data_IF_763579999259
#
_entry.id   IF_763579999259
#
_cell.length_a   1.000
_cell.length_b   1.000
_cell.length_c   1.000
_cell.angle_alpha   90.00
_cell.angle_beta   90.00
_cell.angle_gamma   90.00
#
_symmetry.space_group_name_H-M   'P 1'
#
loop_
_entity.id
_entity.type
_entity.pdbx_description
1 polymer ?
#
# COMPACT_ATOMS: atom_id res chain seq x y z
N UNK A 1 -22.99 -88.37 -218.59
CA UNK A 1 -24.49 -87.41 -217.85
C UNK A 1 -24.15 -88.25 -216.41
N UNK A 2 -23.70 -89.61 -216.63
CA UNK A 2 -24.05 -90.25 -215.30
C UNK A 2 -22.33 -90.02 -214.11
N UNK A 3 -21.76 -89.66 -214.97
CA UNK A 3 -20.47 -89.25 -214.50
C UNK A 3 -20.31 -87.87 -213.25
N UNK A 4 -21.24 -86.77 -213.23
CA UNK A 4 -21.65 -85.96 -213.13
C UNK A 4 -22.36 -85.70 -211.67
N UNK A 5 -23.23 -87.00 -211.62
CA UNK A 5 -24.07 -87.01 -210.26
C UNK A 5 -23.28 -87.78 -209.20
N UNK A 6 -21.77 -88.74 -209.81
CA UNK A 6 -21.31 -88.68 -208.42
C UNK A 6 -20.29 -87.98 -207.80
N UNK A 7 -19.39 -87.08 -208.27
CA UNK A 7 -19.01 -85.99 -208.46
C UNK A 7 -19.33 -85.08 -207.27
N UNK A 8 -20.79 -85.02 -207.21
CA UNK A 8 -21.62 -84.15 -206.63
C UNK A 8 -22.22 -84.93 -204.89
N UNK A 9 -22.04 -86.14 -205.21
CA UNK A 9 -22.42 -87.09 -204.20
C UNK A 9 -21.15 -86.75 -203.11
N UNK A 10 -19.89 -87.33 -203.57
CA UNK A 10 -18.52 -86.84 -202.77
C UNK A 10 -18.04 -85.46 -201.78
N UNK A 11 -18.69 -84.38 -202.80
CA UNK A 11 -18.75 -83.09 -202.35
C UNK A 11 -19.35 -82.38 -201.19
N UNK A 12 -20.68 -83.34 -201.07
CA UNK A 12 -21.67 -83.25 -199.59
C UNK A 12 -21.00 -84.27 -198.86
N UNK A 13 -20.57 -85.31 -198.90
CA UNK A 13 -19.65 -86.36 -198.37
C UNK A 13 -18.73 -85.38 -197.18
N UNK A 14 -17.88 -84.63 -197.96
CA UNK A 14 -16.78 -83.77 -196.92
C UNK A 14 -17.65 -82.53 -196.19
N UNK A 15 -18.48 -81.85 -196.86
CA UNK A 15 -18.97 -81.24 -196.03
C UNK A 15 -19.90 -81.83 -194.67
N UNK A 16 -20.18 -82.77 -195.01
CA UNK A 16 -20.96 -83.15 -193.63
C UNK A 16 -19.78 -84.00 -192.84
N UNK A 17 -18.88 -84.57 -192.99
CA UNK A 17 -17.70 -84.38 -192.32
C UNK A 17 -17.15 -83.71 -191.77
N UNK A 18 -17.11 -82.41 -192.15
CA UNK A 18 -16.44 -80.97 -191.56
C UNK A 18 -17.30 -80.60 -190.26
N UNK A 19 -18.98 -80.76 -190.19
CA UNK A 19 -19.72 -80.34 -189.41
C UNK A 19 -20.17 -81.49 -188.35
N UNK A 20 -19.96 -82.97 -188.86
CA UNK A 20 -19.45 -83.66 -188.07
C UNK A 20 -18.55 -83.51 -187.08
N UNK A 21 -17.16 -82.92 -187.41
CA UNK A 21 -15.95 -82.72 -186.38
C UNK A 21 -16.24 -81.20 -185.56
N UNK A 22 -16.89 -80.68 -185.86
CA UNK A 22 -17.33 -79.29 -185.29
C UNK A 22 -18.26 -79.69 -184.30
N UNK A 23 -19.09 -80.55 -184.01
CA UNK A 23 -19.82 -81.34 -183.61
C UNK A 23 -19.74 -82.22 -182.21
N UNK A 24 -18.60 -82.90 -182.85
CA UNK A 24 -17.56 -83.80 -181.61
C UNK A 24 -16.44 -82.74 -180.99
N UNK A 25 -16.70 -81.76 -181.37
CA UNK A 25 -15.27 -80.78 -180.70
C UNK A 25 -16.84 -80.13 -179.36
N UNK A 26 -17.80 -79.56 -179.86
CA UNK A 26 -18.92 -78.95 -179.32
C UNK A 26 -19.61 -79.68 -177.96
N UNK A 27 -19.49 -80.94 -178.61
CA UNK A 27 -20.40 -81.90 -177.57
C UNK A 27 -19.10 -82.05 -176.17
N UNK A 28 -17.71 -82.51 -176.85
CA UNK A 28 -16.75 -82.65 -175.70
C UNK A 28 -16.48 -81.43 -174.89
N UNK A 29 -16.37 -80.31 -175.24
CA UNK A 29 -16.73 -79.19 -174.50
C UNK A 29 -17.46 -78.77 -173.37
N UNK A 30 -19.13 -79.01 -173.97
CA UNK A 30 -19.87 -79.66 -173.22
C UNK A 30 -20.00 -80.52 -172.06
N UNK A 31 -19.53 -81.36 -172.43
CA UNK A 31 -18.82 -82.81 -171.64
C UNK A 31 -17.96 -82.42 -170.01
N UNK A 32 -17.04 -81.66 -170.58
CA UNK A 32 -16.17 -80.93 -170.02
C UNK A 32 -16.84 -79.86 -168.82
N UNK A 33 -17.30 -79.32 -169.51
CA UNK A 33 -18.28 -78.13 -168.68
C UNK A 33 -19.40 -79.00 -167.32
N UNK A 34 -20.17 -79.83 -168.25
CA UNK A 34 -20.85 -80.34 -167.55
C UNK A 34 -20.10 -81.32 -166.33
N UNK A 35 -19.01 -81.90 -166.24
CA UNK A 35 -18.27 -82.82 -165.56
C UNK A 35 -17.82 -81.78 -164.18
N UNK A 36 -17.57 -80.39 -165.11
CA UNK A 36 -16.80 -78.88 -163.69
C UNK A 36 -18.22 -78.86 -162.90
N UNK A 37 -18.85 -78.31 -163.79
CA UNK A 37 -20.42 -78.13 -162.95
C UNK A 37 -20.65 -79.36 -161.79
N UNK A 38 -20.60 -80.58 -161.99
CA UNK A 38 -20.97 -81.51 -161.41
C UNK A 38 -19.90 -81.85 -160.20
N UNK A 39 -18.61 -81.58 -161.03
CA UNK A 39 -17.52 -81.23 -159.67
C UNK A 39 -18.28 -80.13 -158.42
N UNK A 40 -18.32 -79.29 -159.06
CA UNK A 40 -18.17 -77.98 -158.05
C UNK A 40 -20.09 -78.41 -157.44
N UNK A 41 -20.89 -78.45 -158.16
CA UNK A 41 -22.47 -79.48 -157.24
C UNK A 41 -21.70 -80.02 -156.48
N UNK A 42 -21.00 -81.25 -156.68
CA UNK A 42 -20.75 -81.79 -155.48
C UNK A 42 -19.48 -81.42 -154.28
N UNK A 43 -18.90 -80.86 -154.57
CA UNK A 43 -18.05 -79.98 -153.38
C UNK A 43 -18.84 -78.97 -152.54
N UNK A 44 -19.54 -78.48 -153.39
CA UNK A 44 -21.01 -77.23 -152.57
C UNK A 44 -21.79 -78.18 -151.23
N UNK A 45 -22.25 -79.49 -152.00
CA UNK A 45 -23.28 -80.20 -151.06
C UNK A 45 -22.35 -80.79 -150.36
N UNK A 46 -21.01 -81.34 -150.02
CA UNK A 46 -20.32 -81.74 -149.50
C UNK A 46 -19.80 -80.12 -148.73
N UNK A 47 -19.53 -78.93 -148.53
CA UNK A 47 -19.38 -77.74 -147.68
C UNK A 47 -20.89 -77.62 -147.01
N UNK A 48 -22.02 -77.64 -147.94
CA UNK A 48 -22.79 -77.65 -147.16
C UNK A 48 -23.53 -78.20 -145.98
N UNK A 49 -22.78 -79.39 -146.28
CA UNK A 49 -22.61 -80.81 -145.47
C UNK A 49 -21.73 -80.97 -144.05
N UNK A 50 -20.80 -80.55 -144.15
CA UNK A 50 -19.83 -80.09 -143.24
C UNK A 50 -20.26 -79.12 -142.23
N UNK A 51 -20.61 -78.04 -143.00
CA UNK A 51 -21.16 -76.72 -142.38
C UNK A 51 -22.40 -76.95 -141.53
N UNK A 52 -23.77 -77.62 -141.98
CA UNK A 52 -25.26 -78.72 -141.20
C UNK A 52 -23.94 -79.58 -139.68
N UNK A 53 -22.92 -80.10 -139.99
CA UNK A 53 -22.59 -81.29 -139.46
C UNK A 53 -21.76 -80.09 -138.03
N UNK A 54 -21.04 -79.22 -138.77
CA UNK A 54 -20.07 -78.74 -137.65
C UNK A 54 -21.16 -77.71 -136.87
N UNK A 55 -22.54 -77.14 -137.63
CA UNK A 55 -23.21 -76.59 -136.45
C UNK A 55 -24.27 -77.29 -135.87
N UNK A 56 -24.41 -78.36 -135.64
CA UNK A 56 -24.89 -79.38 -134.48
C UNK A 56 -24.36 -79.83 -133.73
N UNK A 57 -22.81 -79.94 -134.11
CA UNK A 57 -21.50 -80.21 -133.24
C UNK A 57 -21.60 -78.91 -132.08
N UNK A 58 -21.67 -77.84 -132.67
CA UNK A 58 -21.97 -76.29 -131.86
C UNK A 58 -23.08 -76.83 -130.95
N UNK A 59 -23.76 -76.91 -131.69
CA UNK A 59 -25.14 -76.96 -130.93
C UNK A 59 -25.33 -77.56 -129.81
N UNK A 60 -24.87 -79.08 -130.12
CA UNK A 60 -24.83 -80.11 -129.38
C UNK A 60 -24.26 -79.50 -127.86
N UNK A 61 -23.15 -79.15 -128.33
CA UNK A 61 -21.80 -78.87 -127.00
C UNK A 61 -22.46 -78.33 -126.49
N UNK A 62 -22.96 -76.80 -127.07
CA UNK A 62 -23.75 -75.41 -126.61
C UNK A 62 -25.01 -76.35 -125.33
N UNK A 63 -25.72 -76.83 -125.65
CA UNK A 63 -26.78 -77.41 -124.92
C UNK A 63 -26.36 -78.36 -124.03
N UNK A 64 -24.80 -79.30 -123.73
CA UNK A 64 -24.40 -79.68 -123.26
C UNK A 64 -23.96 -78.68 -121.54
N UNK A 65 -23.38 -77.89 -122.03
CA UNK A 65 -22.73 -76.58 -121.50
C UNK A 65 -23.84 -76.16 -120.69
N UNK A 66 -24.64 -76.03 -121.15
CA UNK A 66 -26.03 -75.01 -120.63
C UNK A 66 -26.39 -76.21 -119.64
N UNK A 67 -26.60 -77.38 -119.75
CA UNK A 67 -27.12 -78.57 -118.88
C UNK A 67 -26.28 -78.74 -117.70
N UNK A 68 -24.92 -79.03 -117.78
CA UNK A 68 -23.52 -78.69 -116.69
C UNK A 68 -24.17 -77.53 -115.88
N UNK A 69 -24.08 -76.46 -116.17
CA UNK A 69 -23.90 -75.11 -115.67
C UNK A 69 -25.92 -74.83 -114.79
N UNK A 70 -26.80 -75.74 -115.51
CA UNK A 70 -28.03 -75.13 -115.02
C UNK A 70 -27.60 -76.27 -113.65
N UNK A 71 -27.29 -77.73 -113.76
CA UNK A 71 -27.33 -78.59 -112.24
C UNK A 71 -26.37 -78.22 -111.75
N UNK A 72 -24.89 -77.46 -111.96
CA UNK A 72 -23.92 -76.59 -111.36
C UNK A 72 -25.21 -75.56 -110.78
N UNK A 73 -25.78 -74.90 -111.16
CA UNK A 73 -26.85 -73.64 -110.58
C UNK A 73 -27.92 -73.89 -109.18
N UNK A 74 -28.29 -75.58 -109.80
CA UNK A 74 -29.62 -76.29 -108.76
C UNK A 74 -30.57 -75.73 -109.72
N UNK A 75 -30.99 -75.60 -111.02
CA UNK A 75 -31.80 -75.01 -112.27
C UNK A 75 -32.90 -76.51 -111.57
N UNK A 76 -34.05 -76.23 -111.12
CA UNK A 76 -35.26 -77.48 -110.77
C UNK A 76 -35.46 -77.85 -112.50
N UNK A 77 -35.35 -79.01 -112.89
CA UNK A 77 -35.21 -80.11 -113.92
C UNK A 77 -37.06 -80.41 -113.47
N UNK A 78 -37.48 -80.18 -114.69
CA UNK A 78 -39.14 -80.84 -115.06
C UNK A 78 -38.90 -81.97 -116.16
N UNK A 79 -39.12 -83.21 -115.96
CA UNK A 79 -38.69 -84.34 -116.56
C UNK A 79 -39.07 -84.78 -118.31
N UNK A 80 -40.07 -83.09 -118.81
CA UNK A 80 -40.44 -83.26 -120.27
C UNK A 80 -39.55 -81.97 -120.76
N UNK A 81 -38.76 -80.40 -120.11
CA UNK A 81 -38.74 -80.02 -120.91
C UNK A 81 -36.66 -79.45 -120.71
N UNK A 82 -35.74 -79.74 -121.16
CA UNK A 82 -34.68 -79.13 -121.09
C UNK A 82 -34.60 -77.86 -120.57
N UNK A 83 -33.62 -77.58 -119.76
CA UNK A 83 -33.90 -75.91 -119.72
C UNK A 83 -33.39 -75.06 -120.99
N UNK A 84 -33.91 -74.24 -121.04
CA UNK A 84 -33.65 -73.23 -122.18
C UNK A 84 -32.29 -72.67 -121.64
N UNK A 85 -31.16 -72.25 -122.48
CA UNK A 85 -30.16 -71.45 -122.00
C UNK A 85 -30.27 -70.13 -121.35
N UNK A 86 -31.69 -69.86 -121.65
CA UNK A 86 -31.83 -68.17 -121.11
C UNK A 86 -32.49 -68.39 -119.48
N UNK A 87 -32.86 -69.51 -119.30
CA UNK A 87 -33.47 -69.85 -117.76
C UNK A 87 -32.32 -70.23 -117.05
N UNK A 88 -31.42 -70.68 -117.99
CA UNK A 88 -29.81 -70.99 -116.71
C UNK A 88 -28.99 -69.06 -116.55
N UNK A 89 -28.91 -68.31 -117.96
CA UNK A 89 -28.85 -67.01 -118.05
C UNK A 89 -29.29 -66.28 -116.60
N UNK A 90 -30.74 -66.69 -116.72
CA UNK A 90 -31.33 -65.66 -115.68
C UNK A 90 -31.31 -66.03 -114.12
N UNK A 91 -30.91 -67.32 -114.02
CA UNK A 91 -30.49 -68.14 -112.57
C UNK A 91 -29.16 -67.75 -112.42
N UNK A 92 -28.37 -67.61 -113.25
CA UNK A 92 -27.06 -66.79 -113.14
C UNK A 92 -27.12 -65.40 -112.43
N UNK A 93 -27.79 -64.41 -113.64
CA UNK A 93 -28.34 -63.19 -113.03
C UNK A 93 -29.04 -62.76 -111.45
N UNK A 94 -29.24 -63.80 -110.75
CA UNK A 94 -30.07 -63.70 -109.60
C UNK A 94 -29.45 -64.00 -108.90
N UNK A 95 -28.32 -64.79 -109.18
CA UNK A 95 -27.55 -65.48 -108.48
C UNK A 95 -26.20 -64.41 -108.27
N UNK A 96 -25.80 -63.71 -109.40
CA UNK A 96 -24.80 -62.88 -109.28
C UNK A 96 -25.80 -61.06 -108.13
N UNK A 97 -26.56 -61.14 -108.22
CA UNK A 97 -27.31 -59.97 -108.25
C UNK A 97 -27.56 -60.33 -106.52
N UNK A 98 -27.74 -61.52 -106.17
CA UNK A 98 -27.88 -62.05 -104.29
C UNK A 98 -26.49 -62.11 -104.05
N UNK A 99 -25.04 -62.37 -105.01
CA UNK A 99 -24.06 -62.51 -104.17
C UNK A 99 -23.55 -60.58 -104.27
N UNK A 100 -24.00 -60.21 -104.95
CA UNK A 100 -23.90 -58.62 -104.67
C UNK A 100 -24.04 -58.31 -103.27
N UNK A 101 -25.59 -58.36 -103.38
CA UNK A 101 -26.61 -57.77 -102.24
C UNK A 101 -26.26 -57.80 -100.85
N UNK A 102 -25.50 -59.83 -100.49
CA UNK A 102 -25.10 -60.45 -99.54
C UNK A 102 -23.63 -60.02 -99.56
N UNK A 103 -22.56 -59.58 -100.41
CA UNK A 103 -21.65 -59.02 -100.11
C UNK A 103 -21.36 -57.24 -99.48
N UNK A 104 -22.27 -56.61 -100.34
CA UNK A 104 -22.43 -55.22 -99.76
C UNK A 104 -23.27 -55.35 -97.78
N UNK A 105 -24.02 -55.99 -97.92
CA UNK A 105 -24.51 -56.54 -96.53
C UNK A 105 -23.31 -56.94 -95.72
N UNK A 106 -22.19 -57.85 -95.92
CA UNK A 106 -21.26 -58.06 -95.27
C UNK A 106 -20.66 -57.11 -95.17
N UNK A 107 -19.91 -56.28 -96.06
CA UNK A 107 -19.10 -55.11 -96.18
C UNK A 107 -19.81 -54.28 -94.84
N UNK A 108 -20.92 -53.60 -94.89
CA UNK A 108 -22.17 -53.04 -94.22
C UNK A 108 -21.85 -53.25 -92.81
N UNK A 109 -21.99 -54.85 -92.52
CA UNK A 109 -21.70 -55.41 -91.16
C UNK A 109 -20.38 -55.43 -90.52
N UNK A 110 -19.43 -55.54 -91.44
CA UNK A 110 -17.86 -55.62 -91.09
C UNK A 110 -18.07 -54.07 -90.48
N UNK A 111 -18.47 -52.56 -91.51
CA UNK A 111 -18.38 -51.40 -91.07
C UNK A 111 -18.73 -50.94 -89.67
N UNK A 112 -20.02 -51.64 -89.67
CA UNK A 112 -20.71 -51.49 -88.34
C UNK A 112 -20.18 -52.47 -87.16
N UNK A 113 -19.20 -53.51 -87.08
CA UNK A 113 -18.53 -54.20 -86.27
C UNK A 113 -17.48 -53.04 -86.14
N UNK A 114 -16.83 -52.88 -86.96
CA UNK A 114 -15.41 -52.14 -86.84
C UNK A 114 -15.98 -50.47 -85.87
N UNK A 115 -16.99 -50.34 -86.09
CA UNK A 115 -17.10 -49.05 -85.29
C UNK A 115 -17.39 -49.23 -84.02
N UNK A 116 -18.21 -49.98 -83.53
CA UNK A 116 -19.03 -50.44 -82.53
C UNK A 116 -17.09 -51.32 -81.80
N UNK A 117 -16.26 -51.55 -82.41
CA UNK A 117 -15.09 -51.94 -81.54
C UNK A 117 -14.30 -50.84 -81.19
N UNK A 118 -14.37 -49.93 -81.98
CA UNK A 118 -14.17 -48.83 -81.87
C UNK A 118 -14.43 -48.13 -80.25
N UNK A 119 -15.83 -47.61 -80.39
CA UNK A 119 -16.61 -47.08 -79.49
C UNK A 119 -16.16 -48.02 -78.15
N UNK A 120 -16.18 -49.36 -78.17
CA UNK A 120 -16.26 -49.80 -76.78
C UNK A 120 -14.65 -49.99 -76.44
N UNK A 121 -13.55 -50.01 -77.41
CA UNK A 121 -12.14 -49.76 -76.57
C UNK A 121 -12.42 -48.06 -75.91
N UNK A 122 -12.77 -46.99 -76.43
CA UNK A 122 -12.98 -45.77 -76.15
C UNK A 122 -14.19 -45.66 -74.77
N UNK A 123 -14.66 -46.38 -74.74
CA UNK A 123 -15.62 -46.63 -73.23
C UNK A 123 -14.99 -47.07 -72.25
N UNK A 124 -13.88 -47.85 -72.66
CA UNK A 124 -13.00 -48.94 -72.24
C UNK A 124 -12.21 -48.11 -71.48
N UNK A 125 -11.14 -47.23 -72.02
CA UNK A 125 -10.39 -46.17 -71.97
C UNK A 125 -11.03 -45.03 -71.31
N UNK A 126 -12.25 -44.34 -71.44
CA UNK A 126 -12.68 -43.54 -70.37
C UNK A 126 -12.88 -44.62 -68.99
N UNK A 127 -13.37 -44.97 -69.14
CA UNK A 127 -13.98 -46.00 -67.58
C UNK A 127 -12.58 -46.01 -66.26
N UNK A 128 -11.70 -46.61 -67.35
CA UNK A 128 -10.23 -46.65 -66.92
C UNK A 128 -9.37 -45.15 -66.62
N UNK A 129 -9.67 -44.09 -67.14
CA UNK A 129 -9.88 -43.15 -66.52
C UNK A 129 -10.43 -42.87 -65.37
N UNK A 130 -11.55 -42.96 -65.31
CA UNK A 130 -12.24 -42.53 -63.98
C UNK A 130 -12.45 -43.10 -62.84
N UNK A 131 -11.75 -44.58 -63.41
CA UNK A 131 -10.94 -45.59 -61.85
C UNK A 131 -9.97 -44.75 -61.72
N UNK A 132 -9.15 -44.18 -62.56
CA UNK A 132 -7.94 -43.38 -61.96
C UNK A 132 -8.05 -42.01 -61.17
N UNK A 133 -9.13 -41.27 -61.65
CA UNK A 133 -8.84 -40.09 -61.47
C UNK A 133 -10.27 -40.48 -59.87
N UNK A 134 -11.20 -41.26 -60.08
CA UNK A 134 -11.35 -41.56 -58.38
C UNK A 134 -11.02 -42.55 -57.12
N UNK A 135 -9.46 -43.00 -57.65
CA UNK A 135 -8.60 -43.30 -56.79
C UNK A 135 -7.30 -42.12 -56.48
N UNK A 136 -7.40 -41.23 -57.00
CA UNK A 136 -6.94 -39.70 -57.06
C UNK A 136 -8.04 -39.15 -56.09
N UNK A 137 -8.80 -38.86 -56.34
CA UNK A 137 -9.37 -38.01 -55.23
C UNK A 137 -10.10 -39.03 -53.36
N UNK A 138 -10.35 -40.24 -53.85
CA UNK A 138 -10.17 -41.26 -52.37
C UNK A 138 -9.04 -41.21 -51.59
N UNK A 139 -7.64 -40.64 -52.15
CA UNK A 139 -6.44 -40.41 -51.87
C UNK A 139 -6.57 -39.09 -51.00
N UNK A 140 -6.56 -38.32 -51.71
CA UNK A 140 -6.83 -36.68 -51.12
C UNK A 140 -8.25 -36.86 -50.10
N UNK A 141 -8.75 -36.88 -50.28
CA UNK A 141 -10.35 -36.97 -49.63
C UNK A 141 -9.04 -37.58 -48.09
N UNK A 142 -8.72 -38.91 -48.04
CA UNK A 142 -7.82 -39.41 -46.57
C UNK A 142 -6.94 -38.55 -46.25
N UNK A 143 -6.29 -37.88 -47.33
CA UNK A 143 -4.87 -36.74 -46.46
C UNK A 143 -5.82 -35.83 -45.86
N UNK A 144 -6.83 -35.18 -46.34
CA UNK A 144 -7.38 -34.29 -46.14
C UNK A 144 -8.64 -34.31 -44.62
N UNK A 145 -8.92 -35.70 -44.16
CA UNK A 145 -9.51 -35.60 -43.23
C UNK A 145 -8.22 -35.92 -42.10
N UNK A 146 -7.23 -36.95 -42.18
CA UNK A 146 -6.37 -36.60 -41.23
C UNK A 146 -6.07 -35.01 -40.82
N UNK A 147 -5.52 -34.75 -41.91
CA UNK A 147 -4.97 -32.89 -41.36
C UNK A 147 -6.43 -32.10 -40.55
N UNK A 148 -7.51 -32.75 -40.77
CA UNK A 148 -9.00 -32.08 -40.20
C UNK A 148 -9.09 -32.67 -38.78
N UNK A 149 -8.46 -33.75 -38.62
CA UNK A 149 -8.47 -34.37 -37.16
C UNK A 149 -7.17 -33.99 -35.86
N UNK A 150 -6.12 -33.87 -37.15
CA UNK A 150 -5.04 -33.21 -36.91
C UNK A 150 -5.62 -31.52 -36.20
N UNK A 151 -6.26 -30.49 -37.06
CA UNK A 151 -6.48 -29.47 -36.54
C UNK A 151 -7.40 -29.20 -35.24
N UNK A 152 -8.44 -30.59 -35.15
CA UNK A 152 -9.41 -30.21 -34.28
C UNK A 152 -8.55 -30.70 -33.14
N UNK A 153 -7.88 -31.93 -32.96
CA UNK A 153 -6.54 -31.91 -31.61
C UNK A 153 -5.90 -30.47 -31.32
N UNK A 154 -5.30 -29.88 -32.29
CA UNK A 154 -4.49 -28.24 -32.24
C UNK A 154 -5.58 -27.53 -31.86
N UNK A 155 -6.56 -27.58 -31.75
CA UNK A 155 -8.04 -26.47 -31.42
C UNK A 155 -8.09 -26.78 -30.41
N UNK A 156 -8.16 -28.31 -29.45
CA UNK A 156 -8.76 -28.88 -28.14
C UNK A 156 -7.08 -28.44 -27.73
N UNK A 157 -6.29 -28.31 -27.76
CA UNK A 157 -4.79 -28.41 -27.24
C UNK A 157 -4.66 -26.69 -26.74
N UNK A 158 -4.95 -25.65 -28.06
CA UNK A 158 -4.71 -24.47 -27.63
C UNK A 158 -6.43 -23.82 -26.90
N UNK A 159 -7.62 -24.55 -27.04
CA UNK A 159 -8.54 -24.15 -25.93
C UNK A 159 -7.93 -24.39 -24.43
N UNK A 160 -7.81 -25.53 -24.52
CA UNK A 160 -7.07 -25.75 -22.84
C UNK A 160 -6.06 -25.00 -22.51
N UNK A 161 -5.12 -24.54 -23.20
CA UNK A 161 -4.01 -23.38 -22.44
C UNK A 161 -4.48 -22.44 -22.97
N UNK A 162 -5.86 -21.78 -23.55
CA UNK A 162 -6.54 -20.86 -23.15
C UNK A 162 -7.28 -20.79 -21.56
N UNK A 163 -7.64 -21.56 -21.61
CA UNK A 163 -8.78 -21.47 -19.96
C UNK A 163 -7.76 -21.67 -18.87
N UNK A 164 -6.25 -22.17 -19.01
CA UNK A 164 -5.51 -22.53 -17.87
C UNK A 164 -4.90 -20.82 -18.00
N UNK A 165 -4.87 -20.00 -18.68
CA UNK A 165 -4.17 -18.49 -19.09
C UNK A 165 -4.96 -17.94 -18.58
N UNK A 166 -6.26 -18.23 -18.67
CA UNK A 166 -7.78 -17.21 -17.84
C UNK A 166 -7.88 -17.42 -16.79
N UNK A 167 -7.54 -18.66 -15.81
CA UNK A 167 -7.72 -18.77 -14.77
C UNK A 167 -6.18 -17.82 -13.75
N UNK A 168 -5.44 -18.19 -14.74
CA UNK A 168 -3.60 -17.50 -14.06
C UNK A 168 -4.19 -16.04 -13.93
N UNK A 169 -4.96 -14.96 -14.99
CA UNK A 169 -5.09 -14.03 -14.71
C UNK A 169 -5.92 -13.69 -14.10
N UNK A 170 -6.83 -14.57 -13.89
CA UNK A 170 -8.29 -14.25 -12.73
C UNK A 170 -7.28 -14.18 -11.48
N UNK A 171 -6.59 -14.92 -11.12
CA UNK A 171 -5.79 -15.20 -9.92
C UNK A 171 -4.89 -13.93 -9.97
N UNK A 172 -4.43 -13.46 -10.78
CA UNK A 172 -3.25 -12.20 -10.80
C UNK A 172 -4.28 -11.09 -10.51
N UNK A 173 -5.68 -10.97 -10.95
CA UNK A 173 -5.85 -9.97 -10.78
C UNK A 173 -6.54 -10.00 -9.08
N UNK A 174 -7.08 -11.16 -8.62
CA UNK A 174 -7.52 -11.26 -7.29
C UNK A 174 -6.24 -10.35 -6.24
N UNK A 175 -5.25 -11.27 -6.52
CA UNK A 175 -3.97 -11.17 -5.86
C UNK A 175 -3.37 -9.37 -6.09
N UNK A 176 -3.38 -8.81 -7.18
CA UNK A 176 -3.01 -7.30 -7.70
C UNK A 176 -4.49 -6.44 -6.98
N UNK A 177 -6.01 -6.59 -6.33
CA UNK A 177 -6.92 -6.00 -5.56
C UNK A 177 -6.22 -6.27 -4.58
N UNK A 178 -6.01 -7.45 -3.85
CA UNK A 178 -5.37 -7.42 -2.12
C UNK A 178 -4.34 -6.75 -1.92
N UNK A 179 -3.06 -6.65 -2.98
CA UNK A 179 -1.97 -5.51 -2.52
C UNK A 179 -2.40 -4.17 -2.66
N UNK A 180 -3.46 -4.02 -3.72
CA UNK A 180 -4.01 -2.27 -3.57
C UNK A 180 -4.63 -1.87 -1.95
N UNK A 181 -5.24 -3.12 -1.74
CA UNK A 181 -6.16 -2.59 -1.04
C UNK A 181 -4.94 -2.58 0.67
N UNK A 182 -3.81 -3.27 0.60
CA UNK A 182 -3.09 -3.50 1.70
C UNK A 182 -2.06 -2.11 1.56
N UNK A 183 -2.35 -1.79 0.48
CA UNK A 183 -1.00 -0.52 0.31
C UNK A 183 -2.05 0.31 0.86
N UNK A 184 -3.24 0.63 0.40
CA UNK A 184 -4.12 1.90 1.00
C UNK A 184 -4.38 1.92 2.72
N UNK A 185 -4.39 0.56 3.00
CA UNK A 185 -4.45 0.43 4.12
C UNK A 185 -3.21 1.31 5.24
N UNK A 186 -1.84 0.39 4.27
CA UNK A 186 -0.61 0.65 4.70
C UNK A 186 -0.48 2.75 4.78
N UNK A 187 -1.01 2.79 3.86
CA UNK A 187 -0.81 4.57 3.07
C UNK A 187 -1.44 5.59 4.29
N UNK A 188 -2.58 4.93 4.84
CA UNK A 188 -3.59 5.42 5.52
C UNK A 188 -2.88 5.17 6.92
N UNK A 189 -2.04 4.08 7.31
CA UNK A 189 -1.70 4.22 8.67
C UNK A 189 -0.51 5.54 8.75
N UNK A 190 0.62 5.39 7.70
CA UNK A 190 1.46 6.00 7.77
C UNK A 190 1.28 7.43 7.85
N UNK A 191 -0.40 8.00 7.16
CA UNK A 191 -0.60 9.48 7.22
C UNK A 191 -0.95 9.88 8.63
N UNK A 192 -1.22 8.68 9.67
CA UNK A 192 -2.11 9.03 10.99
C UNK A 192 -0.88 9.08 11.41
N UNK A 193 0.39 8.48 11.41
CA UNK A 193 1.63 8.40 12.27
C UNK A 193 2.34 9.56 12.05
N UNK A 194 1.68 10.17 10.53
CA UNK A 194 2.92 11.39 10.36
C UNK A 194 1.77 12.67 11.44
N UNK A 195 0.71 12.81 11.20
CA UNK A 195 0.00 13.28 12.09
C UNK A 195 0.02 13.68 13.70
N UNK A 196 0.37 12.23 13.65
CA UNK A 196 0.73 12.00 15.51
C UNK A 196 2.14 12.21 15.68
N UNK A 197 2.73 12.35 15.56
CA UNK A 197 4.23 12.58 14.75
C UNK A 197 4.73 14.49 15.07
N UNK A 198 3.40 14.97 14.32
CA UNK A 198 3.22 16.55 14.37
C UNK A 198 2.54 16.66 15.25
N UNK A 199 1.66 16.15 15.89
CA UNK A 199 1.35 17.01 17.17
C UNK A 199 2.48 17.15 18.39
N UNK A 200 3.11 15.65 18.40
CA UNK A 200 4.19 15.19 19.68
C UNK A 200 5.12 16.38 19.52
N UNK A 201 5.30 16.64 18.53
CA UNK A 201 6.34 17.81 18.02
C UNK A 201 6.03 19.24 18.77
N UNK A 202 4.48 19.42 18.55
CA UNK A 202 4.24 20.76 18.88
C UNK A 202 3.94 20.67 20.68
N UNK A 203 3.50 19.31 20.60
CA UNK A 203 3.33 19.00 22.46
C UNK A 203 4.73 19.56 23.17
N UNK A 204 5.92 18.78 22.48
CA UNK A 204 7.13 19.01 23.22
C UNK A 204 7.46 20.44 22.67
N UNK A 205 7.31 20.87 22.16
CA UNK A 205 7.55 22.75 21.98
C UNK A 205 6.87 23.24 22.93
N UNK A 206 5.79 22.96 23.23
CA UNK A 206 4.79 23.79 24.47
C UNK A 206 5.35 23.42 25.68
N UNK A 207 5.83 22.45 25.77
CA UNK A 207 6.47 21.72 27.29
C UNK A 207 7.88 22.24 27.42
N UNK A 208 8.66 22.49 26.40
CA UNK A 208 9.76 23.43 26.51
C UNK A 208 9.99 24.37 27.01
N UNK A 209 8.42 25.30 26.28
CA UNK A 209 8.44 26.91 26.43
C UNK A 209 8.33 26.96 27.67
N UNK A 210 7.38 25.79 28.19
CA UNK A 210 6.92 26.22 29.64
C UNK A 210 8.11 26.18 30.79
N UNK A 211 8.80 25.38 30.42
CA UNK A 211 9.87 24.49 31.57
C UNK A 211 11.03 26.15 31.19
N UNK A 212 10.98 26.43 30.10
CA UNK A 212 11.93 27.90 30.26
C UNK A 212 12.04 28.62 30.58
N UNK A 213 9.93 29.05 30.85
CA UNK A 213 9.35 30.41 31.40
C UNK A 213 9.34 30.02 33.44
N UNK A 214 9.27 28.50 33.79
CA UNK A 214 9.60 27.90 35.14
C UNK A 214 10.73 28.23 35.41
N UNK A 215 12.14 27.84 34.79
CA UNK A 215 13.15 27.97 34.99
C UNK A 215 13.75 29.17 35.16
N UNK A 216 13.43 30.39 34.32
CA UNK A 216 13.12 31.86 34.36
C UNK A 216 12.60 32.22 35.47
N UNK A 217 11.44 31.88 36.47
CA UNK A 217 10.98 32.81 37.57
C UNK A 217 11.59 32.23 38.70
N UNK A 218 11.88 30.60 38.69
CA UNK A 218 12.85 30.15 39.74
C UNK A 218 14.21 30.76 40.13
N UNK A 219 14.70 31.09 39.00
CA UNK A 219 16.03 31.96 39.07
C UNK A 219 15.60 33.59 39.74
N UNK A 220 14.58 33.84 39.33
CA UNK A 220 14.29 35.42 39.54
C UNK A 220 13.66 34.93 41.15
N UNK A 221 12.77 34.29 41.46
CA UNK A 221 13.28 33.69 42.84
C UNK A 221 14.08 34.00 43.70
N UNK A 222 14.91 32.85 43.29
CA UNK A 222 16.71 32.64 44.16
C UNK A 222 17.40 34.21 43.73
N UNK A 223 17.18 35.09 43.04
CA UNK A 223 17.73 36.18 42.93
C UNK A 223 17.13 37.14 44.49
N UNK A 224 15.72 37.39 44.04
CA UNK A 224 15.17 37.92 45.28
C UNK A 224 15.20 37.71 46.28
N UNK A 225 15.06 35.81 46.83
CA UNK A 225 15.38 35.27 48.14
C UNK A 225 17.04 35.74 48.33
N UNK A 226 18.09 35.89 48.08
CA UNK A 226 19.13 36.13 48.39
C UNK A 226 19.60 37.24 48.28
N UNK A 227 19.10 38.61 47.78
CA UNK A 227 18.77 40.10 47.89
C UNK A 227 18.93 40.20 49.48
N UNK A 228 17.10 39.19 49.75
CA UNK A 228 16.65 39.18 50.95
C UNK A 228 17.77 38.79 52.10
N UNK A 229 18.52 37.81 52.09
CA UNK A 229 19.53 37.12 52.83
C UNK A 229 21.01 37.91 53.13
N UNK A 230 20.96 38.58 51.88
CA UNK A 230 21.95 39.36 52.17
C UNK A 230 21.85 40.88 53.25
N UNK A 231 23.67 40.48 53.41
CA UNK A 231 23.48 41.38 54.04
C UNK A 231 24.63 42.95 53.98
N UNK A 232 24.65 43.67 54.91
CA UNK A 232 25.73 45.09 54.89
C UNK A 232 27.25 44.29 54.63
N UNK A 233 27.41 43.11 54.92
CA UNK A 233 28.46 42.78 55.06
C UNK A 233 28.84 41.23 54.74
N UNK A 234 27.72 41.08 54.16
CA UNK A 234 27.76 39.46 53.53
C UNK A 234 26.50 39.66 51.94
N UNK A 235 27.15 39.09 50.94
CA UNK A 235 26.62 38.87 49.65
C UNK A 235 26.40 37.71 49.73
N UNK A 236 24.96 37.11 49.16
CA UNK A 236 24.40 35.71 49.06
C UNK A 236 24.09 35.60 47.51
N UNK A 237 25.04 34.31 47.02
CA UNK A 237 24.83 33.68 45.60
C UNK A 237 23.20 33.56 45.58
N UNK A 238 22.55 33.88 44.63
CA UNK A 238 20.75 33.34 43.96
C UNK A 238 21.72 31.61 43.76
N UNK A 239 21.86 30.66 44.36
CA UNK A 239 22.32 29.54 44.55
C UNK A 239 21.19 28.90 45.14
N UNK A 240 20.39 27.70 45.54
CA UNK A 240 19.27 27.46 46.48
C UNK A 240 20.04 26.67 47.69
N UNK A 241 21.21 25.77 47.76
CA UNK A 241 22.16 25.75 48.97
C UNK A 241 22.74 26.58 49.50
N UNK A 242 23.07 28.16 49.13
CA UNK A 242 23.77 28.95 49.92
C UNK A 242 22.76 29.63 50.52
N UNK A 243 21.72 29.87 49.49
CA UNK A 243 20.52 30.79 50.80
C UNK A 243 20.02 30.03 51.76
N UNK A 244 19.86 28.44 51.46
CA UNK A 244 19.24 27.60 52.47
C UNK A 244 20.22 27.65 53.51
N UNK A 245 21.56 27.34 53.20
CA UNK A 245 22.60 27.24 54.35
C UNK A 245 22.77 29.06 55.11
N UNK A 246 22.62 29.70 54.73
CA UNK A 246 22.50 31.21 55.01
C UNK A 246 21.06 31.29 55.68
N UNK A 247 20.11 30.85 55.37
CA UNK A 247 18.96 31.15 56.72
C UNK A 247 19.47 30.23 58.04
N UNK A 248 19.72 29.34 57.83
CA UNK A 248 20.21 28.42 58.99
C UNK A 248 21.35 29.24 60.14
N UNK A 249 22.04 29.91 59.45
CA UNK A 249 23.26 30.57 60.16
C UNK A 249 22.43 31.34 60.66
N UNK A 250 21.29 32.93 59.97
CA UNK A 250 20.45 33.54 60.66
C UNK A 250 19.58 33.09 61.77
N UNK A 251 19.13 31.85 61.62
CA UNK A 251 18.71 31.37 62.49
C UNK A 251 19.42 30.83 63.58
N UNK A 252 20.55 30.63 63.38
CA UNK A 252 21.55 30.00 65.12
C UNK A 252 21.82 31.31 65.43
N UNK A 253 22.15 32.14 64.70
CA UNK A 253 22.92 33.81 65.22
C UNK A 253 21.69 34.02 66.09
N UNK A 254 20.38 34.47 65.84
CA UNK A 254 19.29 34.93 66.46
C UNK A 254 18.81 34.10 67.48
N UNK A 255 18.82 32.71 68.01
CA UNK A 255 19.08 31.80 68.68
C UNK A 255 20.21 32.09 70.31
N UNK A 256 21.27 32.25 69.53
CA UNK A 256 22.33 32.87 70.08
C UNK A 256 22.49 34.40 70.80
N UNK A 257 21.44 34.94 69.92
CA UNK A 257 21.43 36.41 70.72
C UNK A 257 20.08 36.23 71.44
N UNK A 258 19.36 35.41 71.03
CA UNK A 258 18.02 35.59 72.05
C UNK A 258 18.78 35.13 73.57
N UNK A 259 19.53 33.85 73.55
CA UNK A 259 20.50 33.46 75.14
C UNK A 259 21.28 34.78 75.49
N UNK A 260 21.50 35.47 74.55
CA UNK A 260 22.46 37.04 75.55
C UNK A 260 20.96 37.77 75.81
N UNK A 261 20.37 38.13 75.30
CA UNK A 261 19.55 38.90 76.07
C UNK A 261 18.77 38.81 76.88
N UNK A 262 18.50 37.05 77.34
CA UNK A 262 18.15 36.35 78.53
C UNK A 262 19.14 36.45 79.32
N UNK A 263 20.16 36.33 79.35
CA UNK A 263 21.23 36.48 80.58
C UNK A 263 21.47 38.03 80.44
N UNK A 264 21.47 38.48 79.92
CA UNK A 264 21.47 40.07 80.26
C UNK A 264 20.37 40.72 80.91
N UNK A 265 19.12 40.13 81.00
CA UNK A 265 17.71 40.02 81.55
C UNK A 265 17.74 40.00 83.33
N UNK A 266 18.70 38.56 82.86
CA UNK A 266 18.78 37.88 84.41
C UNK A 266 19.93 38.55 85.08
N UNK A 267 21.12 39.00 84.17
CA UNK A 267 21.81 40.25 85.18
C UNK A 267 20.88 41.43 85.69
N UNK A 268 20.25 42.29 84.77
CA UNK A 268 19.21 43.09 85.30
C UNK A 268 18.93 42.62 86.37
N UNK A 269 17.88 41.90 86.94
CA UNK A 269 16.95 41.30 87.72
C UNK A 269 17.79 41.41 88.83
N UNK A 270 19.42 40.50 88.72
CA UNK A 270 20.17 40.04 90.15
C UNK A 270 20.60 41.41 90.56
N UNK A 271 21.10 42.65 89.84
CA UNK A 271 21.34 43.91 90.25
C UNK A 271 20.62 45.09 90.55
N UNK A 272 19.10 44.73 90.01
CA UNK A 272 17.99 45.63 90.49
C UNK A 272 17.74 44.82 92.05
N UNK A 273 17.67 43.08 92.26
CA UNK A 273 17.28 42.83 93.22
C UNK A 273 18.24 43.41 94.77
N UNK A 274 19.83 43.51 94.11
CA UNK A 274 20.92 43.72 95.08
C UNK A 274 20.73 45.52 95.34
N UNK A 275 20.20 46.31 94.51
CA UNK A 275 20.04 47.55 94.36
C UNK A 275 19.15 47.96 95.76
N UNK A 276 17.69 46.45 95.45
CA UNK A 276 16.67 46.85 96.38
C UNK A 276 17.08 46.63 97.98
N UNK A 277 17.91 45.59 97.95
CA UNK A 277 18.47 45.07 99.59
C UNK A 277 19.30 46.12 99.49
N UNK A 278 20.39 46.70 99.09
CA UNK A 278 21.11 48.11 99.49
C UNK A 278 19.85 49.15 99.71
N UNK A 279 19.08 49.46 98.95
CA UNK A 279 17.72 50.47 99.73
C UNK A 279 17.42 50.20 101.32
N UNK A 280 16.89 49.16 101.33
CA UNK A 280 16.49 48.21 102.30
C UNK A 280 17.29 48.59 103.43
N UNK A 281 18.65 48.43 103.35
CA UNK A 281 19.59 48.43 104.24
C UNK A 281 20.16 49.96 104.56
N UNK A 282 19.61 50.75 103.94
CA UNK A 282 19.90 52.23 104.13
C UNK A 282 18.70 53.13 104.66
N UNK A 283 17.68 52.18 104.12
CA UNK A 283 16.45 52.90 105.02
C UNK A 283 16.55 52.29 106.48
N UNK A 284 17.29 51.23 106.74
CA UNK A 284 17.25 50.89 107.75
C UNK A 284 18.58 51.02 108.96
N UNK A 285 19.31 51.60 108.15
CA UNK A 285 20.88 52.65 108.88
C UNK A 285 19.91 54.14 109.41
N UNK A 286 19.20 54.65 108.09
CA UNK A 286 18.77 55.94 108.33
C UNK A 286 17.57 55.90 109.05
N UNK A 287 16.65 55.15 109.15
CA UNK A 287 16.08 54.90 110.65
C UNK A 287 16.73 54.79 112.05
N UNK A 288 17.57 54.38 112.01
CA UNK A 288 18.96 53.99 113.16
C UNK A 288 19.38 55.21 113.80
N UNK A 289 19.91 56.20 112.39
CA UNK A 289 20.66 57.06 112.22
C UNK A 289 19.43 58.54 113.25
N UNK A 290 18.07 58.69 112.10
CA UNK A 290 17.25 59.27 112.84
C UNK A 290 16.86 58.82 114.62
N UNK A 291 16.70 57.86 115.40
CA UNK A 291 16.99 56.88 116.28
C UNK A 291 18.05 58.22 117.32
N UNK A 292 18.93 57.92 117.12
CA UNK A 292 20.37 58.26 117.65
C UNK A 292 20.74 59.88 117.79
N UNK A 293 19.75 60.61 116.75
CA UNK A 293 19.60 61.81 116.22
C UNK A 293 18.57 62.59 117.47
N UNK A 294 17.34 61.79 117.48
CA UNK A 294 16.11 62.10 118.40
C UNK A 294 17.06 62.13 119.86
N UNK A 295 17.21 61.27 120.04
CA UNK A 295 18.03 60.56 121.59
C UNK A 295 19.21 61.78 121.89
N UNK A 296 20.45 62.00 120.78
CA UNK A 296 21.01 63.12 121.17
C UNK A 296 20.23 64.54 121.37
N UNK A 297 19.55 64.53 120.52
CA UNK A 297 18.69 66.03 120.76
C UNK A 297 17.82 65.58 122.12
N UNK A 298 16.97 64.82 122.55
CA UNK A 298 16.80 64.84 124.18
C UNK A 298 17.81 65.04 125.35
N UNK A 299 19.02 63.98 125.11
CA UNK A 299 20.36 64.28 125.91
C UNK A 299 20.88 66.32 125.98
N UNK A 300 20.98 66.55 124.88
CA UNK A 300 20.68 67.82 124.52
C UNK A 300 20.03 69.01 125.75
N UNK A 301 18.54 68.34 125.64
CA UNK A 301 17.97 69.28 126.18
C UNK A 301 17.87 68.86 127.59
N UNK A 302 18.19 67.89 127.88
CA UNK A 302 18.57 67.65 129.69
C UNK A 302 19.34 68.16 129.82
N UNK A 303 20.46 67.83 129.33
CA UNK A 303 21.99 69.26 129.46
C UNK A 303 21.30 70.53 129.51
N UNK A 304 21.15 71.80 129.05
CA UNK A 304 20.66 72.76 128.55
C UNK A 304 19.73 72.95 130.20
N UNK A 305 18.89 72.05 130.45
CA UNK A 305 18.00 72.35 131.74
C UNK A 305 18.79 71.87 132.54
N UNK A 306 19.72 71.12 132.69
CA UNK A 306 20.34 71.16 134.18
C UNK A 306 20.96 72.24 134.31
N UNK A 307 22.18 72.42 133.23
CA UNK A 307 22.23 73.91 133.40
C UNK A 307 21.70 75.05 133.68
N UNK A 308 20.45 75.20 133.03
CA UNK A 308 19.30 76.18 133.29
C UNK A 308 19.37 76.32 135.11
N UNK A 309 19.11 75.25 135.76
CA UNK A 309 18.63 74.75 136.89
C UNK A 309 19.99 74.94 137.73
N UNK A 310 21.22 74.63 137.47
CA UNK A 310 22.75 75.00 138.22
C UNK A 310 22.72 76.37 138.36
N UNK A 311 22.27 77.32 136.70
CA UNK A 311 22.37 78.79 137.02
C UNK A 311 21.17 79.33 137.94
N UNK A 312 20.02 78.89 138.11
CA UNK A 312 19.32 79.65 138.74
C UNK A 312 19.69 79.01 140.65
N UNK A 313 20.37 78.04 140.74
CA UNK A 313 20.71 77.82 142.14
C UNK A 313 22.09 78.58 142.50
N UNK A 314 23.18 78.89 141.65
CA UNK A 314 24.08 79.81 141.60
C UNK A 314 23.50 81.72 142.04
N UNK A 315 22.18 81.66 141.46
CA UNK A 315 21.83 83.04 141.40
C UNK A 315 21.00 83.18 143.14
N UNK A 316 20.59 82.01 143.12
CA UNK A 316 19.68 81.51 144.43
C UNK A 316 20.87 81.79 145.59
N UNK A 317 21.65 81.22 145.51
CA UNK A 317 23.06 81.19 146.73
C UNK A 317 23.46 82.41 146.84
N UNK A 318 23.70 83.33 145.50
CA UNK A 318 23.75 84.62 145.45
C UNK A 318 23.14 85.95 146.09
N UNK A 319 21.82 85.06 145.94
CA UNK A 319 20.55 86.06 146.87
C UNK A 319 20.38 86.05 148.09
N UNK A 320 20.74 84.67 148.45
CA UNK A 320 20.73 84.16 150.51
C UNK A 320 22.47 84.80 150.35
N UNK A 321 23.02 84.70 150.05
CA UNK A 321 24.86 85.44 150.58
C UNK A 321 24.46 86.83 150.48
N UNK A 322 23.30 87.64 149.81
CA UNK A 322 23.26 89.53 149.61
C UNK A 322 22.12 89.43 151.29
N UNK A 323 20.81 88.54 151.33
CA UNK A 323 20.52 88.91 152.46
C UNK A 323 21.03 88.20 153.93
N UNK A 324 22.00 87.15 153.75
CA UNK A 324 22.52 87.15 154.93
C UNK A 324 23.80 88.26 155.18
N UNK A 325 24.27 88.73 154.38
CA UNK A 325 25.21 90.29 154.51
C UNK A 325 24.42 91.82 154.69
N UNK A 326 22.92 91.71 154.33
CA UNK A 326 21.53 92.52 155.05
C UNK A 326 21.59 92.23 156.33
N UNK A 327 20.94 90.97 156.69
CA UNK A 327 20.62 90.89 158.16
C UNK A 327 21.82 90.67 159.22
N UNK A 328 23.01 90.45 158.70
CA UNK A 328 24.02 90.56 159.73
C UNK A 328 23.83 92.19 159.83
N UNK A 329 24.02 92.98 158.87
CA UNK A 329 24.44 94.86 158.66
C UNK A 329 22.92 95.45 159.59
N UNK A 330 21.86 94.52 159.94
CA UNK A 330 20.70 95.28 160.41
C UNK A 330 20.79 94.69 162.20
N UNK A 331 21.21 93.19 162.23
CA UNK A 331 21.55 92.74 163.40
C UNK A 331 22.78 93.70 163.94
N UNK A 332 23.62 94.39 163.31
CA UNK A 332 24.86 95.21 164.19
C UNK A 332 23.85 96.25 164.18
N UNK A 333 23.54 97.04 163.38
CA UNK A 333 22.70 98.42 163.74
C UNK A 333 21.63 98.14 165.24
N UNK A 334 21.24 97.13 165.18
CA UNK A 334 20.38 96.61 166.46
C UNK A 334 20.96 96.54 167.62
N UNK A 335 22.20 96.07 167.64
CA UNK A 335 23.38 95.75 168.45
C UNK A 335 23.64 97.30 169.54
N UNK A 336 23.71 98.31 168.40
CA UNK A 336 23.94 99.33 168.33
C UNK A 336 22.80 100.16 169.36
N UNK A 337 22.02 100.27 168.61
CA UNK A 337 20.97 101.37 169.05
C UNK A 337 20.54 100.79 170.41
N UNK A 338 20.53 99.88 170.96
CA UNK A 338 20.19 98.92 172.44
C UNK A 338 21.22 99.38 173.45
N UNK A 339 22.56 99.86 172.78
CA UNK A 339 23.38 99.97 174.18
C UNK A 339 24.29 98.69 174.64
N UNK A 340 24.23 97.70 173.35
CA UNK A 340 24.76 96.10 173.36
C UNK A 340 25.96 95.96 172.63
N UNK A 341 26.89 97.34 172.32
CA UNK A 341 27.76 97.26 171.39
C UNK A 341 29.02 96.87 171.83
N UNK A 342 29.56 96.93 173.22
CA UNK A 342 30.79 96.22 173.56
C UNK A 342 30.13 94.70 173.96
N UNK A 343 29.32 94.38 174.18
CA UNK A 343 29.16 92.86 174.40
C UNK A 343 28.86 92.16 172.67
N UNK A 344 28.62 92.75 172.05
CA UNK A 344 28.05 91.88 170.38
C UNK A 344 29.41 91.67 169.80
N UNK A 345 30.26 92.39 169.83
CA UNK A 345 31.66 92.09 168.61
C UNK A 345 32.65 90.68 169.10
N UNK A 346 32.01 90.28 170.17
CA UNK A 346 32.85 88.75 171.08
C UNK A 346 31.67 87.77 170.57
N UNK A 347 30.46 87.81 169.99
CA UNK A 347 29.94 86.67 169.86
C UNK A 347 29.26 86.32 168.49
N UNK A 348 29.16 85.00 168.25
CA UNK A 348 28.64 84.99 166.78
C UNK A 348 27.16 85.15 166.53
N UNK A 349 26.53 85.01 165.23
CA UNK A 349 25.74 85.62 165.02
C UNK A 349 23.97 84.95 165.88
N UNK A 350 24.71 83.85 165.67
CA UNK A 350 22.91 82.97 166.21
C UNK A 350 22.93 83.67 168.09
N UNK A 351 24.22 83.91 169.01
CA UNK A 351 24.23 84.30 169.83
C UNK A 351 24.05 85.73 170.18
N UNK A 352 24.14 86.49 169.11
CA UNK A 352 24.20 87.27 169.37
C UNK A 352 22.62 88.55 169.29
N UNK A 353 21.66 87.51 168.34
CA UNK A 353 20.38 87.56 167.77
C UNK A 353 19.28 87.33 169.60
N UNK A 354 19.98 86.13 169.79
CA UNK A 354 19.73 86.03 171.04
C UNK A 354 19.90 86.89 172.41
N UNK A 355 21.07 87.33 172.69
CA UNK A 355 21.26 88.05 173.11
C UNK A 355 20.38 89.51 173.23
N UNK A 356 20.34 89.98 171.88
CA UNK A 356 19.51 91.30 171.79
C UNK A 356 18.27 91.29 172.26
N UNK A 357 17.84 89.79 172.11
CA UNK A 357 15.92 89.52 172.17
C UNK A 357 15.89 89.61 173.97
N UNK A 358 16.84 89.30 174.41
CA UNK A 358 16.82 89.81 176.13
C UNK A 358 17.14 91.07 176.57
N UNK A 359 17.88 91.77 175.91
CA UNK A 359 18.35 93.25 176.42
C UNK A 359 16.97 93.41 175.96
N UNK A 360 16.34 93.57 174.59
CA UNK A 360 14.87 94.30 174.40
C UNK A 360 14.07 93.79 175.76
N UNK A 361 13.82 92.42 176.09
CA UNK A 361 13.04 92.38 176.82
C UNK A 361 13.19 92.78 178.40
N UNK A 362 14.60 93.11 178.66
CA UNK A 362 14.85 94.05 179.95
C UNK A 362 14.64 95.24 179.91
N UNK A 363 14.54 95.77 178.29
CA UNK A 363 14.16 97.45 178.03
C UNK A 363 13.06 97.50 178.35
N UNK A 364 11.87 96.53 177.70
CA UNK A 364 10.63 97.12 177.88
C UNK A 364 10.45 96.99 179.17
N UNK A 365 10.64 95.93 180.08
CA UNK A 365 10.30 95.77 181.60
C UNK A 365 10.57 97.23 182.20
N UNK A 366 11.67 97.56 181.94
CA UNK A 366 11.68 98.90 182.03
C UNK A 366 11.20 100.22 181.60
N UNK A 367 10.31 100.07 181.12
CA UNK A 367 9.76 100.68 180.20
C UNK A 367 7.94 100.77 180.98
N UNK A 368 7.74 99.51 181.20
CA UNK A 368 6.27 99.46 181.87
C UNK A 368 6.32 99.98 183.12
N UNK A 369 7.18 99.68 184.10
CA UNK A 369 7.76 100.11 185.59
C UNK A 369 7.98 101.67 185.65
N UNK A 370 8.39 101.85 184.52
CA UNK A 370 7.66 103.47 184.47
C UNK A 370 6.49 104.37 184.21
N UNK A 371 5.83 102.66 183.85
CA UNK A 371 4.43 103.29 183.86
C UNK A 371 3.32 103.49 185.07
N UNK A 372 3.75 102.59 186.41
CA UNK A 372 2.87 102.03 187.25
C UNK A 372 3.18 102.48 188.90
N UNK A 373 4.38 103.41 188.83
CA UNK A 373 4.04 104.53 189.84
C UNK A 373 3.86 106.42 189.54
N UNK A 374 3.08 105.98 188.52
CA UNK A 374 1.78 106.99 189.60
C UNK A 374 1.05 106.36 189.29
#
# INVERSE_FOLDING_TARGET
>A
ELEERERNLYATQGRNESVLQGLQRDLKYHQERNREYEKKMRQLEQTVSEEVESRERARSSFQEFARKLANALSVEYRETVHPSPEIVIHKVEELVQEASRVRTKNTSVEAQLTTVEVDFRSCRDALDRVVAEKEQLQRQVSSQLVDLDRLRQDKECVEMRYRVAERELNELRDKLLNANRSISSATGNISNQEALIGQLREDLMQRDEKCQRVQTELRHLLESLAMLVSGPNRFIESHENVIKDRIREILAENKDQALMIQKLREKVNTATESTTRQGELIDTTVAKMRNLEDERSELESKVRKLEAELTDCELSKESLRREKQTLVTFLDRLGKAMQMDEISEEMGLDLQTESLLVRAEQLARLETDKLVDK
#
